data_IF_318491605921
#
_entry.id   IF_318491605921
#
_cell.length_a   1.000
_cell.length_b   1.000
_cell.length_c   1.000
_cell.angle_alpha   90.00
_cell.angle_beta   90.00
_cell.angle_gamma   90.00
#
_symmetry.space_group_name_H-M   'P 1'
#
loop_
_entity.id
_entity.type
_entity.pdbx_description
1 polymer ?
#
# COMPACT_ATOMS: atom_id res chain seq x y z
N UNK A 1 -4.22 -9.77 -11.96
CA UNK A 1 -4.37 -8.43 -12.50
C UNK A 1 -3.67 -7.36 -11.88
N UNK A 2 -2.83 -6.81 -12.45
CA UNK A 2 -2.19 -5.05 -12.03
C UNK A 2 -2.78 -4.18 -11.82
N UNK A 3 -2.98 -3.41 -10.73
CA UNK A 3 -3.39 -2.43 -10.58
C UNK A 3 -2.27 -1.11 -10.00
N UNK A 4 -2.68 0.04 -10.30
CA UNK A 4 -2.46 1.22 -9.92
C UNK A 4 -3.02 2.11 -8.71
N UNK A 5 -2.84 2.45 -7.87
CA UNK A 5 -3.62 3.46 -7.34
C UNK A 5 -3.52 4.81 -7.67
N UNK A 6 -4.25 5.63 -7.72
CA UNK A 6 -3.76 7.29 -8.12
C UNK A 6 -4.43 7.72 -6.92
N UNK A 7 -3.73 8.10 -5.57
CA UNK A 7 -4.00 8.96 -4.59
C UNK A 7 -3.93 8.03 -3.20
N UNK A 8 -2.74 7.79 -2.82
CA UNK A 8 -2.08 7.44 -1.61
C UNK A 8 -2.89 7.18 0.06
N UNK A 9 -3.98 7.98 -0.67
CA UNK A 9 -4.84 8.76 1.04
C UNK A 9 -5.25 8.00 1.38
N UNK A 10 -6.63 8.61 2.27
CA UNK A 10 -7.61 7.82 2.94
C UNK A 10 -7.98 6.50 2.41
N UNK A 11 -8.68 6.62 1.25
CA UNK A 11 -9.20 5.46 0.50
C UNK A 11 -8.15 4.74 -0.08
N UNK A 12 -7.32 5.41 -0.33
CA UNK A 12 -5.75 4.16 -1.19
C UNK A 12 -5.61 3.71 -0.51
N UNK A 13 -5.31 3.75 0.87
CA UNK A 13 -5.20 2.59 2.26
C UNK A 13 -5.93 2.16 2.40
N UNK A 14 -7.07 2.19 2.79
CA UNK A 14 -8.15 1.26 3.06
C UNK A 14 -8.28 0.40 1.81
N UNK A 15 -8.27 0.54 0.83
CA UNK A 15 -8.45 -0.61 -0.41
C UNK A 15 -7.05 -1.53 -0.73
N UNK A 16 -6.28 -1.47 0.26
CA UNK A 16 -4.98 -2.09 -0.07
C UNK A 16 -5.02 -2.72 1.58
N UNK A 17 -5.73 -2.06 3.05
CA UNK A 17 -6.36 -2.69 3.91
C UNK A 17 -7.11 -3.96 3.85
N UNK A 18 -8.47 -3.25 2.65
CA UNK A 18 -9.17 -4.65 2.43
C UNK A 18 -8.71 -5.42 1.57
N UNK A 19 -8.19 -5.44 0.49
CA UNK A 19 -7.51 -6.36 0.06
C UNK A 19 -6.75 -7.16 0.95
N UNK A 20 -5.91 -7.29 1.72
CA UNK A 20 -4.84 -7.54 3.00
C UNK A 20 -6.14 -8.38 3.34
N UNK A 21 -7.10 -7.92 4.17
CA UNK A 21 -8.09 -8.61 4.94
C UNK A 21 -8.81 -10.03 4.11
N UNK A 22 -9.09 -9.61 2.66
CA UNK A 22 -9.98 -10.60 1.73
C UNK A 22 -8.67 -11.71 1.31
N UNK A 23 -7.73 -11.82 2.07
CA UNK A 23 -6.31 -12.49 1.33
C UNK A 23 -6.69 -12.27 -0.41
N UNK A 24 -6.98 -11.36 -0.87
CA UNK A 24 -6.78 -10.84 -1.98
C UNK A 24 -5.83 -9.99 -2.97
N UNK A 25 -4.98 -9.66 -2.31
CA UNK A 25 -3.97 -8.92 -2.20
C UNK A 25 -2.38 -10.15 -2.92
N UNK A 26 -2.17 -9.87 -3.80
CA UNK A 26 -0.95 -10.51 -4.29
C UNK A 26 -1.55 -11.64 -5.67
N UNK A 27 -2.72 -12.01 -4.96
CA UNK A 27 -3.47 -13.08 -5.98
C UNK A 27 -4.98 -12.93 -5.80
N UNK A 28 -6.04 -12.43 -6.46
CA UNK A 28 -5.68 -12.35 -8.18
C UNK A 28 -5.24 -10.98 -8.39
N UNK A 29 -5.28 -9.99 -7.19
CA UNK A 29 -5.15 -8.46 -7.61
C UNK A 29 -3.76 -7.90 -7.26
N UNK A 30 -2.90 -7.48 -7.87
CA UNK A 30 -1.44 -7.55 -7.64
C UNK A 30 -1.13 -5.78 -7.70
N UNK A 31 -1.05 -5.28 -6.73
CA UNK A 31 -1.13 -3.37 -6.77
C UNK A 31 0.56 -3.50 -6.74
N UNK A 32 0.70 -2.88 -7.66
CA UNK A 32 2.13 -2.78 -9.00
C UNK A 32 3.01 -1.20 -8.11
N UNK A 33 1.81 -0.06 -8.36
CA UNK A 33 2.36 1.02 -7.81
C UNK A 33 1.09 2.20 -7.30
N UNK A 34 1.62 2.91 -6.51
CA UNK A 34 0.80 3.71 -5.67
C UNK A 34 1.55 5.36 -5.68
N UNK A 35 0.67 6.18 -6.14
CA UNK A 35 0.75 7.80 -5.84
C UNK A 35 0.37 8.43 -5.25
N UNK A 36 0.77 9.44 -4.58
CA UNK A 36 -0.03 10.69 -3.80
C UNK A 36 1.41 11.52 -4.05
N UNK A 37 0.95 12.92 -3.43
CA UNK A 37 1.77 14.23 -3.40
C UNK A 37 3.41 14.04 -3.12
N UNK A 38 3.43 13.22 -1.73
CA UNK A 38 5.10 12.78 -1.31
C UNK A 38 5.02 11.53 -1.64
N UNK A 39 6.23 11.79 -2.26
CA UNK A 39 6.75 9.64 -2.65
C UNK A 39 8.01 8.94 -1.21
N UNK A 40 7.79 9.91 0.15
CA UNK A 40 8.23 8.70 1.21
C UNK A 40 7.58 7.52 1.35
N UNK A 41 7.94 6.56 1.10
CA UNK A 41 7.89 5.19 1.14
C UNK A 41 8.01 5.07 2.42
N UNK A 42 8.65 5.39 3.49
CA UNK A 42 8.43 5.48 5.27
C UNK A 42 7.22 5.81 5.97
N UNK A 43 7.07 6.89 5.61
CA UNK A 43 5.75 7.87 5.55
C UNK A 43 4.46 7.16 5.36
N UNK A 44 4.53 6.87 3.73
CA UNK A 44 3.64 5.66 3.52
C UNK A 44 3.07 4.26 4.22
N UNK A 45 4.86 3.55 4.75
CA UNK A 45 4.31 2.20 5.29
C UNK A 45 3.91 2.31 6.36
N UNK A 46 4.28 3.68 7.24
CA UNK A 46 3.66 4.40 8.70
C UNK A 46 2.24 4.12 8.70
N UNK A 47 1.43 4.81 7.83
CA UNK A 47 0.70 5.18 7.55
C UNK A 47 -0.63 4.45 7.62
N UNK A 48 0.07 2.81 6.47
CA UNK A 48 -0.21 2.20 5.95
C UNK A 48 -0.71 1.21 7.11
N UNK A 49 0.54 1.17 8.02
CA UNK A 49 0.95 0.12 9.19
C UNK A 49 -0.93 0.37 10.61
N UNK A 50 -0.90 1.70 10.69
CA UNK A 50 -1.79 2.39 12.06
C UNK A 50 -2.62 3.23 11.33
N UNK A 51 -3.88 2.56 11.38
CA UNK A 51 -4.71 3.53 11.42
C UNK A 51 -5.54 3.55 12.35
N UNK A 52 -6.08 5.21 13.09
CA UNK A 52 -6.22 5.60 14.33
C UNK A 52 -8.00 4.58 14.41
N UNK A 53 -9.27 4.58 13.22
CA UNK A 53 -10.17 3.91 13.47
C UNK A 53 -9.89 1.69 13.10
N UNK A 54 -9.58 1.92 12.05
CA UNK A 54 -9.47 0.47 11.43
C UNK A 54 -8.12 0.01 12.53
N UNK A 55 -7.40 0.58 13.36
CA UNK A 55 -6.28 -0.34 14.29
C UNK A 55 -5.02 -0.79 13.05
N UNK A 56 -4.29 -1.77 13.34
CA UNK A 56 -3.22 -2.22 12.69
C UNK A 56 -3.22 -3.00 11.96
N UNK A 57 -2.74 -2.54 10.60
CA UNK A 57 -2.63 -3.54 9.02
C UNK A 57 -2.38 -4.87 9.32
N UNK A 58 -3.01 -6.00 8.97
CA UNK A 58 -2.50 -7.58 9.44
C UNK A 58 -1.28 -8.12 9.22
N UNK A 59 -0.59 -7.75 8.12
CA UNK A 59 0.40 -7.64 7.19
C UNK A 59 1.80 -7.41 7.70
N UNK A 60 2.87 -8.06 7.43
CA UNK A 60 4.05 -6.99 7.71
C UNK A 60 4.09 -5.59 6.61
N UNK A 61 4.50 -4.69 6.94
CA UNK A 61 4.87 -3.30 6.12
C UNK A 61 6.50 -3.02 6.41
N UNK A 62 7.03 -3.09 5.10
CA UNK A 62 8.55 -2.52 5.06
C UNK A 62 8.85 -2.25 3.86
N UNK A 63 10.34 -1.15 3.90
CA UNK A 63 10.71 -0.24 3.12
C UNK A 63 11.85 -0.34 2.22
N UNK A 64 11.77 -0.36 0.78
CA UNK A 64 13.33 -0.67 0.06
C UNK A 64 13.52 0.71 -0.49
N UNK A 65 14.78 0.79 -0.63
CA UNK A 65 15.34 1.92 -1.70
C UNK A 65 15.09 1.32 -2.95
N UNK A 66 14.35 2.06 -4.19
CA UNK A 66 13.95 1.88 -5.36
C UNK A 66 15.23 1.31 -5.88
N UNK A 67 14.90 -0.01 -7.18
CA UNK A 67 15.94 -0.34 -7.83
C UNK A 67 15.92 0.15 -8.80
N UNK A 68 16.89 1.35 -9.48
CA UNK A 68 17.02 1.76 -10.79
C UNK A 68 16.80 1.07 -12.00
N UNK A 69 17.36 -0.64 -11.44
CA UNK A 69 16.62 -1.30 -13.24
C UNK A 69 15.92 -1.38 -13.35
N UNK A 70 14.73 -1.41 -12.21
CA UNK A 70 13.16 -1.19 -12.87
C UNK A 70 12.45 -0.39 -13.21
N UNK A 71 13.03 0.92 -13.43
CA UNK A 71 12.12 1.69 -14.60
C UNK A 71 12.30 1.75 -15.48
#
# INVERSE_FOLDING_TARGET
MKIGINGFGRIGRLVISAMAEQKTLGQPLDIVAVVDVSTDAKYFAYQLKYDSVHGKFPGQVSTAKSDPSLA
#
